data_IF_725483492250
#
_entry.id   IF_725483492250
#
_cell.length_a   1.000
_cell.length_b   1.000
_cell.length_c   1.000
_cell.angle_alpha   90.00
_cell.angle_beta   90.00
_cell.angle_gamma   90.00
#
_symmetry.space_group_name_H-M   'P 1'
#
loop_
_entity.id
_entity.type
_entity.pdbx_description
1 polymer ?
#
# COMPACT_ATOMS: atom_id res chain seq x y z
N UNK A 1 -15.57 7.51 -5.81
CA UNK A 1 -14.74 6.93 -5.80
C UNK A 1 -13.75 5.71 -5.10
N UNK A 2 -13.64 5.13 -5.05
CA UNK A 2 -13.08 3.54 -3.97
C UNK A 2 -11.61 4.58 -3.47
N UNK A 3 -11.66 4.23 -1.89
CA UNK A 3 -10.82 4.38 -1.24
C UNK A 3 -9.20 3.48 -1.50
N UNK A 4 -8.32 4.55 -2.24
CA UNK A 4 -7.14 4.04 -2.40
C UNK A 4 -6.53 2.78 -1.54
N UNK A 5 -6.94 2.95 -0.23
CA UNK A 5 -6.08 2.22 1.12
C UNK A 5 -6.97 1.56 1.14
N UNK A 6 -8.47 1.27 0.62
CA UNK A 6 -8.82 -0.04 0.62
C UNK A 6 -8.56 -0.70 -0.43
N UNK A 7 -8.11 -0.41 -1.67
CA UNK A 7 -7.85 -0.71 -3.03
C UNK A 7 -6.37 -1.62 -2.30
N UNK A 8 -5.28 -1.47 -1.82
CA UNK A 8 -4.07 -2.03 -1.33
C UNK A 8 -4.27 -3.09 -0.52
N UNK A 9 -5.19 -3.13 0.64
CA UNK A 9 -5.32 -4.00 1.65
C UNK A 9 -6.01 -5.25 0.71
N UNK A 10 -6.91 -5.08 -0.09
CA UNK A 10 -7.51 -5.90 -0.73
C UNK A 10 -6.95 -6.75 -2.01
N UNK A 11 -6.18 -5.96 -2.55
CA UNK A 11 -4.64 -6.64 -3.28
C UNK A 11 -3.79 -7.56 -2.31
N UNK A 12 -3.22 -6.86 -1.06
CA UNK A 12 -2.45 -7.49 -0.30
C UNK A 12 -3.24 -8.67 0.47
N UNK A 13 -4.19 -9.00 0.60
CA UNK A 13 -4.70 -9.76 0.93
C UNK A 13 -5.19 -11.18 -0.32
N UNK A 14 -5.34 -10.78 -1.05
CA UNK A 14 -5.77 -11.90 -2.32
C UNK A 14 -4.26 -12.20 -2.99
N UNK A 15 -3.48 -11.69 -2.87
CA UNK A 15 -1.97 -12.19 -3.02
C UNK A 15 -1.84 -13.29 -1.84
N UNK A 16 -2.45 -12.58 -0.59
CA UNK A 16 -1.25 -13.69 0.64
C UNK A 16 -2.03 -15.41 0.44
N UNK A 17 -3.62 -15.07 0.13
CA UNK A 17 -4.54 -16.47 -0.10
C UNK A 17 -4.45 -16.56 -1.07
N UNK A 18 -3.70 -16.19 -2.06
CA UNK A 18 -2.98 -17.25 -3.20
C UNK A 18 -1.49 -17.69 -3.13
N UNK A 19 -1.10 -17.59 -1.59
CA UNK A 19 0.33 -18.40 -1.17
C UNK A 19 0.91 -17.06 -1.63
N UNK A 20 1.13 -16.32 -1.96
CA UNK A 20 2.26 -15.27 -2.55
C UNK A 20 2.67 -14.55 -1.49
N UNK A 21 3.90 -14.44 -1.49
CA UNK A 21 4.79 -13.55 -0.55
C UNK A 21 4.49 -12.41 -1.24
N UNK A 22 4.08 -10.89 -0.26
CA UNK A 22 3.54 -9.39 -0.50
C UNK A 22 3.91 -8.49 0.72
N UNK A 23 4.36 -7.72 0.26
CA UNK A 23 4.47 -6.98 1.92
C UNK A 23 3.65 -5.63 2.29
N UNK A 24 2.59 -5.64 3.60
CA UNK A 24 2.03 -3.91 3.17
C UNK A 24 3.58 -2.96 3.78
N UNK A 25 3.26 -1.65 2.91
CA UNK A 25 4.97 -0.65 3.53
C UNK A 25 3.75 0.31 3.94
N UNK A 26 4.67 1.33 4.45
CA UNK A 26 4.09 2.45 4.45
C UNK A 26 5.31 4.12 4.83
N UNK A 27 4.79 4.30 4.13
CA UNK A 27 5.92 5.70 3.89
C UNK A 27 6.19 6.08 4.99
N UNK A 28 7.13 6.50 5.95
CA UNK A 28 7.52 6.53 7.45
C UNK A 28 8.22 8.50 7.21
N UNK A 29 8.58 8.75 5.79
CA UNK A 29 9.42 9.82 5.89
C UNK A 29 9.38 10.21 4.13
N UNK A 30 9.07 10.87 3.70
CA UNK A 30 9.75 11.67 2.41
C UNK A 30 10.39 12.51 2.05
N UNK A 31 11.03 13.17 0.82
CA UNK A 31 11.73 14.14 0.68
C UNK A 31 11.26 14.97 -0.66
N UNK A 32 11.34 16.20 -0.90
CA UNK A 32 10.73 16.87 -1.80
C UNK A 32 9.81 16.71 -2.41
N UNK A 33 9.15 16.79 -3.70
CA UNK A 33 7.64 16.88 -4.53
C UNK A 33 7.43 15.35 -4.63
N UNK A 34 7.68 14.31 -3.46
CA UNK A 34 6.91 13.13 -3.56
C UNK A 34 5.62 12.99 -3.91
N UNK A 35 5.00 12.17 -5.06
CA UNK A 35 3.52 11.91 -5.13
C UNK A 35 2.53 11.24 -4.11
N UNK A 36 3.99 10.52 -3.03
CA UNK A 36 2.90 9.30 -2.05
C UNK A 36 3.29 10.64 -0.64
N UNK A 37 2.77 10.84 -0.23
CA UNK A 37 2.71 11.65 1.12
C UNK A 37 3.06 10.87 1.99
N UNK A 38 3.47 10.98 3.19
CA UNK A 38 3.89 10.33 4.48
C UNK A 38 2.57 9.46 5.32
N UNK A 39 1.97 8.38 5.55
CA UNK A 39 0.93 8.01 5.94
C UNK A 39 0.51 7.11 4.34
N UNK A 40 1.39 7.04 3.03
CA UNK A 40 0.92 6.38 2.57
C UNK A 40 1.18 4.87 2.22
N UNK A 41 -0.19 4.03 2.37
CA UNK A 41 0.22 2.76 2.17
C UNK A 41 0.51 2.11 0.84
N UNK A 42 1.11 0.87 1.01
CA UNK A 42 1.48 0.09 -0.61
C UNK A 42 1.78 -0.86 -0.41
N UNK A 43 1.28 -2.44 -1.48
CA UNK A 43 1.73 -3.30 -1.43
C UNK A 43 1.79 -4.32 -2.38
#
# INVERSE_FOLDING_TARGET
>A
MENLDLMVLRSLRDWRLAGRRAMLVTVTRTWGSSPRPVGSIMA
#
